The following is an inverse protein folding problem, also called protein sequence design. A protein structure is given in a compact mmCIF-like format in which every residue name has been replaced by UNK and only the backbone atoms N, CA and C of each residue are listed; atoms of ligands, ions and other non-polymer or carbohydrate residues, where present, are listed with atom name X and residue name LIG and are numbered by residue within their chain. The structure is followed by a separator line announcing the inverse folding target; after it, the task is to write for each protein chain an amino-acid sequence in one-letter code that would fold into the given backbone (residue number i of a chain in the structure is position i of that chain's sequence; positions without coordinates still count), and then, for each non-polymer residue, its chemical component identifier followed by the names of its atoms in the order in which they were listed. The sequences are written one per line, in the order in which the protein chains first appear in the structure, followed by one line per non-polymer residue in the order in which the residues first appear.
data_IF_963047347770
#
_entry.id   IF_963047347770
#
_cell.length_a   1.000
_cell.length_b   1.000
_cell.length_c   1.000
_cell.angle_alpha   90.00
_cell.angle_beta   90.00
_cell.angle_gamma   90.00
#
_symmetry.space_group_name_H-M   'P 1'
#
loop_
_entity.id
_entity.type
_entity.pdbx_description
1 polymer ?
#
# COMPACT_ATOMS: atom_id res chain seq x y z
N UNK A 1 -21.16 -10.70 -4.52
CA UNK A 1 -20.76 -11.29 -5.71
C UNK A 1 -19.59 -11.80 -5.94
N UNK A 2 -18.13 -11.91 -5.50
CA UNK A 2 -17.14 -12.79 -5.38
C UNK A 2 -17.46 -14.10 -5.03
N UNK A 3 -17.85 -14.08 -3.49
CA UNK A 3 -18.22 -15.22 -2.87
C UNK A 3 -19.38 -16.41 -3.84
N UNK A 4 -20.20 -15.56 -4.27
CA UNK A 4 -21.33 -16.83 -4.47
C UNK A 4 -20.32 -17.39 -6.16
N UNK A 5 -19.35 -16.75 -6.77
CA UNK A 5 -18.29 -17.67 -7.55
C UNK A 5 -18.08 -18.73 -7.20
N UNK A 6 -17.23 -18.32 -5.99
CA UNK A 6 -16.65 -19.30 -5.26
C UNK A 6 -17.37 -20.35 -4.74
N UNK A 7 -18.31 -20.19 -4.21
CA UNK A 7 -19.96 -21.28 -3.87
C UNK A 7 -20.19 -21.99 -4.83
N UNK A 8 -20.35 -21.43 -6.27
CA UNK A 8 -20.68 -22.10 -7.57
C UNK A 8 -19.84 -22.94 -7.84
N UNK A 9 -18.28 -22.71 -7.82
CA UNK A 9 -16.84 -23.59 -8.37
C UNK A 9 -17.02 -24.57 -7.10
N UNK A 10 -17.20 -24.49 -5.86
CA UNK A 10 -17.11 -25.41 -4.92
C UNK A 10 -18.08 -26.34 -5.23
N UNK A 11 -19.56 -26.19 -5.39
CA UNK A 11 -20.81 -26.71 -6.38
C UNK A 11 -20.56 -27.92 -6.87
N UNK A 12 -19.87 -27.20 -7.93
CA UNK A 12 -19.61 -27.84 -9.55
C UNK A 12 -18.34 -29.02 -8.91
N UNK A 13 -17.41 -28.92 -7.88
CA UNK A 13 -16.80 -29.71 -7.41
C UNK A 13 -16.92 -31.23 -6.74
N UNK A 14 -18.45 -31.27 -6.25
CA UNK A 14 -19.26 -31.86 -5.40
C UNK A 14 -19.56 -31.66 -3.61
N UNK A 15 -19.26 -30.24 -3.56
CA UNK A 15 -19.36 -29.74 -2.22
C UNK A 15 -20.91 -29.36 -2.34
N UNK A 16 -21.78 -29.95 -1.23
CA UNK A 16 -22.91 -29.48 -1.25
C UNK A 16 -22.72 -27.84 -1.04
N UNK A 17 -24.14 -27.11 -0.86
CA UNK A 17 -24.02 -25.92 -0.56
C UNK A 17 -23.82 -24.66 0.47
N UNK A 18 -24.19 -25.51 1.74
CA UNK A 18 -23.72 -25.22 3.00
C UNK A 18 -22.48 -25.80 3.40
N UNK A 19 -21.61 -26.96 2.68
CA UNK A 19 -20.27 -26.72 3.02
C UNK A 19 -19.32 -25.83 1.89
N UNK A 20 -19.70 -25.32 0.63
CA UNK A 20 -19.24 -24.16 0.19
C UNK A 20 -19.47 -23.02 0.61
N UNK A 21 -20.32 -22.75 1.22
CA UNK A 21 -20.79 -21.56 1.86
C UNK A 21 -19.88 -21.40 2.83
N UNK A 22 -20.11 -21.70 3.94
CA UNK A 22 -18.88 -22.53 5.01
C UNK A 22 -17.98 -22.53 4.55
N UNK A 23 -16.92 -22.73 3.76
CA UNK A 23 -15.61 -22.66 3.26
C UNK A 23 -15.37 -21.34 2.53
N UNK A 24 -16.46 -20.57 1.92
CA UNK A 24 -16.23 -19.47 1.28
C UNK A 24 -16.11 -18.24 1.96
N UNK A 25 -16.74 -18.12 3.37
CA UNK A 25 -17.05 -17.72 4.53
C UNK A 25 -15.67 -17.45 5.58
N UNK A 26 -15.06 -18.66 5.47
CA UNK A 26 -13.97 -19.01 5.96
C UNK A 26 -12.76 -18.47 5.85
N UNK A 27 -12.76 -18.77 4.69
CA UNK A 27 -11.80 -18.25 3.38
C UNK A 27 -11.98 -16.56 3.29
N UNK A 28 -13.09 -16.27 3.49
CA UNK A 28 -13.40 -14.59 3.14
C UNK A 28 -12.89 -14.31 4.25
N UNK A 29 -12.89 -14.76 5.96
CA UNK A 29 -12.88 -14.18 6.85
C UNK A 29 -11.21 -14.49 7.14
N UNK A 30 -10.74 -15.24 6.96
CA UNK A 30 -9.04 -15.40 6.95
C UNK A 30 -8.16 -14.22 6.16
N UNK A 31 -9.11 -14.22 4.84
CA UNK A 31 -7.98 -13.14 4.03
C UNK A 31 -8.71 -11.85 4.24
N UNK A 32 -9.84 -12.06 5.34
CA UNK A 32 -9.93 -10.47 5.18
C UNK A 32 -9.11 -9.40 5.95
N UNK A 33 -8.00 -9.85 7.00
CA UNK A 33 -7.26 -9.84 8.37
C UNK A 33 -6.56 -8.47 8.01
N UNK A 34 -5.72 -9.31 6.60
CA UNK A 34 -4.12 -9.04 6.57
C UNK A 34 -3.86 -8.56 5.62
N UNK A 35 -4.39 -8.27 4.58
CA UNK A 35 -4.47 -7.76 3.03
C UNK A 35 -3.70 -6.16 3.33
N UNK A 36 -2.44 -6.06 2.79
CA UNK A 36 -2.35 -4.59 2.18
C UNK A 36 -2.46 -5.13 0.80
N UNK A 37 -3.44 -3.71 0.24
CA UNK A 37 -4.31 -3.56 -0.90
C UNK A 37 -2.82 -2.90 -1.77
N UNK A 38 -3.03 -2.79 -3.44
CA UNK A 38 -2.59 -2.26 -4.53
C UNK A 38 -2.33 -0.66 -3.99
N UNK A 39 -3.89 -0.52 -3.28
CA UNK A 39 -4.06 1.35 -3.05
C UNK A 39 -3.35 1.69 -2.21
N UNK A 40 -3.17 0.50 -1.36
CA UNK A 40 -2.39 1.36 0.10
C UNK A 40 -1.08 1.59 -0.14
N UNK A 41 -0.48 0.33 -0.81
CA UNK A 41 1.07 0.35 -1.40
C UNK A 41 1.61 1.86 -2.49
N UNK A 42 0.41 1.98 -3.06
CA UNK A 42 0.33 3.39 -4.07
C UNK A 42 -0.16 4.37 -3.15
N UNK A 43 -0.89 4.55 -2.11
CA UNK A 43 -0.68 5.50 -1.41
C UNK A 43 0.27 5.86 0.09
N UNK A 44 1.20 4.74 0.12
CA UNK A 44 2.15 5.29 0.98
C UNK A 44 3.54 5.34 -0.10
N UNK A 45 3.89 4.95 -1.41
CA UNK A 45 4.48 5.45 -1.85
C UNK A 45 4.56 6.47 -2.69
N UNK A 46 3.33 7.50 -2.68
CA UNK A 46 3.23 8.48 -3.06
C UNK A 46 3.44 9.75 -2.00
N UNK A 47 3.24 9.14 -0.41
CA UNK A 47 3.39 10.03 0.53
C UNK A 47 5.39 10.05 0.84
N UNK A 48 5.62 8.37 0.24
CA UNK A 48 7.17 8.48 0.60
C UNK A 48 8.19 9.94 -0.83
N UNK A 49 7.31 9.62 -1.89
CA UNK A 49 8.26 10.52 -2.82
C UNK A 49 7.78 11.83 -2.46
N UNK A 50 6.53 12.42 -1.67
CA UNK A 50 6.47 13.77 -1.69
C UNK A 50 7.74 14.04 -0.40
N UNK A 51 7.56 13.51 0.31
CA UNK A 51 8.80 13.08 1.47
C UNK A 51 10.30 13.70 1.34
N UNK A 52 10.72 12.74 0.50
CA UNK A 52 11.36 12.52 -0.23
C UNK A 52 11.99 13.48 -1.27
N UNK A 53 11.18 14.61 -2.14
CA UNK A 53 10.94 15.64 -2.74
C UNK A 53 11.46 16.68 -1.61
N UNK A 54 10.76 17.18 -0.49
CA UNK A 54 10.48 17.91 0.30
C UNK A 54 11.89 17.74 1.02
N UNK A 55 12.48 16.97 1.18
CA UNK A 55 13.81 17.01 1.99
C UNK A 55 15.04 17.58 1.29
N UNK A 56 14.48 16.94 -0.01
CA UNK A 56 15.69 16.98 -1.46
C UNK A 56 15.94 18.73 -1.38
N UNK A 57 14.51 19.19 -1.68
CA UNK A 57 14.26 20.86 -1.55
C UNK A 57 15.07 21.45 -0.19
N UNK A 58 14.56 21.02 0.77
CA UNK A 58 15.13 21.89 2.20
C UNK A 58 16.60 21.72 2.50
N UNK A 59 17.12 20.35 1.70
CA UNK A 59 18.53 20.34 2.10
C UNK A 59 19.22 20.68 0.83
N UNK A 60 18.73 21.19 0.08
CA UNK A 60 19.54 22.23 -0.91
C UNK A 60 19.06 23.40 -0.65
N UNK A 61 18.50 24.67 -0.30
CA UNK A 61 18.06 25.18 0.29
C UNK A 61 19.30 25.55 1.38
N UNK A 62 18.78 24.62 2.38
CA UNK A 62 20.29 24.60 3.58
C UNK A 62 21.35 25.08 3.48
N UNK A 63 22.17 23.93 2.40
CA UNK A 63 23.69 23.69 1.33
C UNK A 63 23.50 24.98 0.57
N UNK A 64 22.78 25.62 -0.06
CA UNK A 64 22.93 27.43 -0.74
C UNK A 64 23.01 28.40 0.70
N UNK A 65 22.53 28.15 1.78
CA UNK A 65 23.04 29.37 2.39
C UNK A 65 24.38 29.04 3.06
N UNK A 66 24.66 27.87 3.64
CA UNK A 66 26.05 27.18 4.21
C UNK A 66 27.24 28.08 3.11
N UNK A 67 27.06 27.66 1.90
CA UNK A 67 27.93 28.06 0.72
C UNK A 67 27.65 29.38 0.53
N UNK A 68 27.00 30.83 0.29
CA UNK A 68 26.65 31.65 0.79
C UNK A 68 27.14 32.76 1.75
N UNK A 69 26.73 31.99 2.97
CA UNK A 69 27.76 32.22 4.23
C UNK A 69 29.19 32.34 3.95
N UNK A 70 29.91 30.98 4.05
CA UNK A 70 31.38 30.78 3.74
C UNK A 70 31.71 31.66 2.61
N UNK A 71 31.44 32.14 1.52
CA UNK A 71 31.77 32.69 0.50
C UNK A 71 31.83 33.83 0.80
N UNK A 72 30.78 34.72 2.30
CA UNK A 72 30.59 35.90 2.36
C UNK A 72 32.36 36.14 3.45
N UNK A 73 32.86 34.84 3.96
CA UNK A 73 33.51 35.35 5.27
C UNK A 73 34.78 34.81 4.17
N UNK A 74 35.07 34.16 3.36
CA UNK A 74 36.27 34.06 2.43
C UNK A 74 36.71 35.32 1.78
N UNK A 75 35.68 36.22 1.46
CA UNK A 75 35.69 37.14 0.11
C UNK A 75 35.76 38.16 1.34
#
# INVERSE_FOLDING_TARGET
MRHLKFVEKLEAGGFTHARAKAAAEAFAEATSQELVTKSDLKEALAELKVDMVRWLIVTQIALAGVLLAAFKFVR
#
